data_IF_811427705051
#
_entry.id   IF_811427705051
#
_cell.length_a   1.000
_cell.length_b   1.000
_cell.length_c   1.000
_cell.angle_alpha   90.00
_cell.angle_beta   90.00
_cell.angle_gamma   90.00
#
_symmetry.space_group_name_H-M   'P 1'
#
loop_
_entity.id
_entity.type
_entity.pdbx_description
1 polymer ?
#
# COMPACT_ATOMS: atom_id res chain seq x y z
N UNK A 1 -10.14 -1.33 0.42
CA UNK A 1 -8.98 0.12 0.80
C UNK A 1 -9.05 0.76 1.81
N UNK A 2 -7.31 1.16 1.96
CA UNK A 2 -7.71 1.91 3.23
C UNK A 2 -6.80 2.95 2.91
N UNK A 3 -5.87 4.11 4.03
CA UNK A 3 -5.08 5.47 3.79
C UNK A 3 -4.38 4.80 5.13
N UNK A 4 -2.92 5.34 5.08
CA UNK A 4 -2.28 5.39 6.42
C UNK A 4 -0.65 6.41 6.30
N UNK A 5 -0.63 6.62 7.34
CA UNK A 5 0.89 8.00 7.23
C UNK A 5 2.15 6.78 7.78
N UNK A 6 3.18 6.91 6.86
CA UNK A 6 4.68 6.25 7.19
C UNK A 6 4.85 7.15 8.67
N UNK A 7 5.41 6.67 9.71
CA UNK A 7 6.03 7.35 10.66
C UNK A 7 7.50 7.28 10.11
N UNK A 8 8.21 8.28 10.00
CA UNK A 8 8.85 8.50 9.63
C UNK A 8 10.31 8.86 10.73
N UNK A 9 9.75 8.59 11.91
CA UNK A 9 10.95 8.41 13.04
C UNK A 9 11.11 6.59 13.31
N UNK A 10 10.56 5.72 12.34
CA UNK A 10 10.77 4.31 11.75
C UNK A 10 11.22 3.84 10.34
N UNK A 11 10.82 4.54 9.29
CA UNK A 11 10.93 4.41 8.36
C UNK A 11 11.30 5.26 7.43
N UNK A 12 12.75 5.29 7.11
CA UNK A 12 13.11 5.71 5.96
C UNK A 12 12.38 5.98 4.42
N UNK A 13 12.21 6.99 3.51
CA UNK A 13 11.31 7.05 2.57
C UNK A 13 11.85 5.97 1.59
N UNK A 14 12.73 5.77 1.32
CA UNK A 14 13.49 4.71 0.47
C UNK A 14 13.16 3.28 0.66
N UNK A 15 13.00 3.11 1.66
CA UNK A 15 12.67 1.65 2.36
C UNK A 15 11.64 0.93 1.81
N UNK A 16 10.12 1.90 1.59
CA UNK A 16 9.26 1.84 1.18
C UNK A 16 8.69 1.26 -0.13
N UNK A 17 9.45 1.77 -0.80
CA UNK A 17 9.83 1.41 -2.57
C UNK A 17 10.77 -0.23 -3.09
N UNK A 18 11.81 0.25 -1.58
CA UNK A 18 13.00 -0.85 -2.06
C UNK A 18 12.82 -2.11 -0.96
N UNK A 19 11.95 -2.10 -0.15
CA UNK A 19 11.88 -3.14 0.90
C UNK A 19 10.44 -3.34 1.15
N UNK A 20 9.59 -2.85 1.40
CA UNK A 20 8.29 -3.27 1.80
C UNK A 20 7.54 -3.81 0.55
N UNK A 21 7.87 -3.02 -0.88
CA UNK A 21 7.27 -3.50 -1.48
C UNK A 21 7.20 -5.21 -1.87
N UNK A 22 8.76 -5.13 -2.55
CA UNK A 22 9.44 -6.59 -2.53
C UNK A 22 9.02 -7.64 -2.00
N UNK A 23 8.30 -7.05 -0.32
CA UNK A 23 8.07 -8.27 0.65
C UNK A 23 6.70 -8.39 0.44
N UNK A 24 5.75 -7.21 -0.03
CA UNK A 24 4.68 -7.36 -0.16
C UNK A 24 3.92 -8.35 -1.13
N UNK A 25 4.43 -7.83 -2.25
CA UNK A 25 4.64 -9.23 -3.52
C UNK A 25 4.60 -10.06 -2.98
N UNK A 26 6.13 -10.71 -2.73
CA UNK A 26 6.27 -12.19 -2.44
C UNK A 26 5.31 -12.87 -1.31
N UNK A 27 5.04 -12.10 -0.30
CA UNK A 27 4.12 -12.97 0.71
C UNK A 27 2.57 -12.38 -0.03
N UNK A 28 2.14 -11.55 -1.01
CA UNK A 28 0.49 -11.60 -1.48
C UNK A 28 0.08 -12.81 -2.37
N UNK A 29 1.70 -12.72 -2.91
CA UNK A 29 1.52 -14.17 -4.29
C UNK A 29 1.37 -15.66 -3.60
N UNK A 30 1.95 -15.67 -2.52
CA UNK A 30 1.62 -16.78 -1.73
C UNK A 30 0.40 -17.36 -0.98
N UNK A 31 -0.06 -15.87 -0.53
CA UNK A 31 -1.49 -16.27 -0.37
C UNK A 31 -2.62 -15.90 -0.76
N UNK A 32 -2.95 -15.91 -2.15
CA UNK A 32 -3.63 -15.92 -3.24
C UNK A 32 -3.71 -14.22 -2.83
N UNK A 33 -3.13 -13.50 -2.29
CA UNK A 33 -3.75 -11.46 -2.28
C UNK A 33 -3.05 -11.24 -3.60
N UNK A 34 -4.08 -10.29 -4.08
CA UNK A 34 -3.58 -9.42 -4.85
C UNK A 34 -4.13 -7.50 -4.86
N UNK A 35 -3.82 -6.84 -5.67
CA UNK A 35 -3.75 -5.44 -5.61
C UNK A 35 -2.68 -4.45 -5.87
N UNK A 36 -3.14 -3.02 -4.89
CA UNK A 36 -2.72 -1.98 -5.95
C UNK A 36 -2.06 -0.91 -4.38
N UNK A 37 -0.78 -0.38 -4.28
CA UNK A 37 -0.03 0.49 -3.41
C UNK A 37 -0.14 2.05 -4.62
N UNK A 38 -0.41 3.04 -3.38
CA UNK A 38 -0.13 4.09 -3.77
C UNK A 38 0.73 4.97 -2.76
N UNK A 39 2.35 5.19 -3.15
CA UNK A 39 3.01 5.94 -2.09
C UNK A 39 3.49 7.32 -2.39
N UNK A 40 3.40 8.21 -1.52
CA UNK A 40 3.48 9.85 -1.70
C UNK A 40 4.27 9.79 -0.67
N UNK A 41 5.23 10.22 -1.56
CA UNK A 41 6.65 10.38 -0.45
C UNK A 41 7.10 11.83 0.22
N UNK A 42 5.94 12.51 -0.24
CA UNK A 42 6.06 14.56 0.32
C UNK A 42 5.12 14.13 1.21
N UNK A 43 3.85 13.75 1.41
CA UNK A 43 3.04 13.78 3.11
C UNK A 43 3.05 11.91 3.72
N UNK A 44 4.35 11.46 3.25
CA UNK A 44 4.06 10.10 3.84
C UNK A 44 3.32 9.24 3.55
N UNK A 45 2.00 9.38 3.04
CA UNK A 45 0.84 9.02 2.67
C UNK A 45 1.14 7.68 1.91
N UNK A 46 0.53 6.72 2.39
CA UNK A 46 0.10 5.41 1.35
C UNK A 46 -1.75 5.03 1.02
N UNK A 47 -1.79 4.91 -0.11
CA UNK A 47 -2.80 4.38 -0.52
C UNK A 47 -2.52 2.60 -1.06
N UNK A 48 -3.39 1.82 -0.08
CA UNK A 48 -3.84 0.66 -0.65
C UNK A 48 -4.67 0.14 -0.20
N UNK A 49 -4.65 -1.36 -1.48
CA UNK A 49 -6.20 -1.85 -1.82
C UNK A 49 -5.73 -3.28 -2.05
N UNK A 50 -6.48 -4.32 -0.67
CA UNK A 50 -6.05 -5.63 -0.64
C UNK A 50 -7.41 -6.49 -1.19
N UNK A 51 -7.05 -7.61 -2.19
CA UNK A 51 -7.95 -8.54 -2.72
C UNK A 51 -8.07 -10.05 -2.22
N UNK A 52 -8.67 -10.78 -2.34
CA UNK A 52 -8.09 -12.31 -2.34
C UNK A 52 -9.26 -12.81 -1.36
N UNK A 53 -9.12 -13.91 -0.92
CA UNK A 53 -9.87 -15.19 -0.04
C UNK A 53 -10.09 -14.01 1.25
N UNK A 54 -11.20 -14.06 1.78
CA UNK A 54 -11.72 -13.21 2.97
C UNK A 54 -10.23 -13.68 4.47
N UNK A 55 -10.23 -14.67 4.41
CA UNK A 55 -9.32 -15.35 5.65
C UNK A 55 -7.78 -14.98 5.04
N UNK A 56 -7.88 -14.84 4.26
CA UNK A 56 -6.34 -14.37 3.69
C UNK A 56 -6.15 -12.66 3.82
N UNK A 57 -7.07 -12.16 3.58
CA UNK A 57 -7.04 -10.70 3.50
C UNK A 57 -6.75 -10.20 4.93
N UNK A 58 -7.83 -10.55 5.97
CA UNK A 58 -8.78 -10.35 6.65
C UNK A 58 -6.72 -10.60 7.33
N UNK A 59 -6.42 -11.50 7.30
CA UNK A 59 -5.34 -12.26 8.36
C UNK A 59 -4.14 -11.01 8.18
N UNK A 60 -4.02 -10.35 6.82
CA UNK A 60 -3.15 -9.73 6.66
C UNK A 60 -3.34 -8.53 7.02
N UNK A 61 -4.35 -8.02 7.01
CA UNK A 61 -5.06 -6.67 7.43
C UNK A 61 -4.78 -6.85 8.97
N UNK A 62 -5.23 -7.61 9.79
CA UNK A 62 -4.42 -7.75 11.45
C UNK A 62 -3.12 -7.46 11.15
N UNK A 63 -2.46 -7.61 10.54
CA UNK A 63 -0.97 -7.23 10.57
C UNK A 63 -0.84 -6.34 10.20
N UNK A 64 -1.24 -6.02 8.68
CA UNK A 64 -0.75 -4.21 8.53
C UNK A 64 -1.44 -3.06 9.67
N UNK A 65 -2.81 -3.04 10.07
CA UNK A 65 -3.76 -2.91 10.95
C UNK A 65 -2.72 -2.35 12.24
N UNK A 66 -1.46 -3.06 12.75
CA UNK A 66 -0.75 -3.07 14.31
C UNK A 66 1.06 -2.89 13.96
N UNK A 67 1.41 -2.69 12.12
CA UNK A 67 2.54 -2.38 12.01
C UNK A 67 2.94 -1.11 12.23
N UNK A 68 4.28 -1.05 13.16
CA UNK A 68 4.39 0.05 13.71
C UNK A 68 5.19 1.26 12.87
N UNK A 69 5.38 0.97 11.21
CA UNK A 69 5.86 2.12 10.32
C UNK A 69 4.90 2.67 10.68
N UNK A 70 3.86 2.24 10.06
CA UNK A 70 2.94 3.64 10.01
C UNK A 70 1.35 3.85 10.60
N UNK A 71 0.35 4.45 10.61
CA UNK A 71 -0.40 4.69 11.32
C UNK A 71 -1.94 4.60 10.54
N UNK A 72 -2.45 3.62 10.31
CA UNK A 72 -3.64 3.37 9.38
C UNK A 72 -4.47 4.79 9.82
N UNK A 73 -5.52 5.32 9.19
CA UNK A 73 -6.74 5.87 9.14
C UNK A 73 -7.68 5.32 9.15
N UNK A 74 -8.12 4.95 10.45
CA UNK A 74 -9.77 3.88 10.41
C UNK A 74 -10.83 4.44 10.05
N UNK A 75 -10.95 5.88 10.01
CA UNK A 75 -12.08 6.21 9.24
C UNK A 75 -11.87 6.71 7.09
N UNK A 76 -10.61 5.65 6.77
CA UNK A 76 -10.64 5.71 5.81
C UNK A 76 -10.64 4.01 5.31
N UNK A 77 -11.01 3.47 6.03
CA UNK A 77 -11.09 2.04 6.19
C UNK A 77 -12.40 1.21 5.18
N UNK A 78 -12.31 1.59 3.71
CA UNK A 78 -13.23 0.44 3.33
C UNK A 78 -13.07 -0.92 2.98
N UNK A 79 -14.51 -2.02 2.90
CA UNK A 79 -14.17 -3.27 2.68
C UNK A 79 -15.28 -3.25 1.93
N UNK A 80 -15.33 -4.48 1.20
CA UNK A 80 -16.47 -5.17 0.32
C UNK A 80 -16.59 -6.17 -0.42
N UNK A 81 -17.41 -7.00 -0.60
CA UNK A 81 -17.32 -8.13 -1.16
C UNK A 81 -17.60 -7.62 -3.17
N UNK A 82 -16.66 -8.39 -3.92
CA UNK A 82 -16.43 -8.46 -4.90
C UNK A 82 -16.32 -9.55 -5.76
N UNK A 83 -17.19 -9.20 -7.02
CA UNK A 83 -17.28 -10.38 -7.54
C UNK A 83 -16.31 -11.24 -8.62
N UNK A 84 -15.28 -10.01 -8.99
CA UNK A 84 -14.05 -10.56 -9.44
C UNK A 84 -13.20 -9.42 -8.95
N UNK A 85 -11.57 -9.94 -9.28
CA UNK A 85 -10.94 -8.63 -8.53
C UNK A 85 -11.00 -7.51 -9.87
N UNK A 86 -10.21 -6.71 -8.86
CA UNK A 86 -9.88 -5.67 -10.14
C UNK A 86 -8.50 -5.31 -10.17
N UNK A 87 -7.39 -5.69 -9.85
CA UNK A 87 -6.27 -5.86 -9.56
C UNK A 87 -5.88 -7.35 -9.91
N UNK A 88 -6.39 -8.27 -11.14
CA UNK A 88 -5.99 -9.71 -11.60
C UNK A 88 -4.34 -10.00 -11.55
N UNK A 89 -4.00 -9.02 -12.53
CA UNK A 89 -2.30 -8.97 -12.49
C UNK A 89 -1.25 -8.76 -11.51
N UNK A 90 -1.95 -8.04 -10.57
CA UNK A 90 -0.90 -7.31 -9.91
C UNK A 90 -0.77 -7.98 -8.45
N UNK A 91 0.02 -8.56 -8.32
CA UNK A 91 0.21 -8.92 -6.49
C UNK A 91 0.46 -7.88 -5.62
N UNK A 92 0.89 -6.85 -5.92
CA UNK A 92 1.16 -5.92 -5.41
C UNK A 92 1.29 -4.78 -6.40
N UNK A 93 0.38 -4.20 -7.02
CA UNK A 93 1.16 -2.79 -8.07
C UNK A 93 1.84 -1.62 -7.20
N UNK A 94 2.61 -0.95 -7.42
CA UNK A 94 3.16 0.06 -7.29
C UNK A 94 2.82 1.37 -7.97
N UNK A 95 2.45 2.39 -7.67
CA UNK A 95 2.59 3.80 -8.17
C UNK A 95 3.23 4.93 -7.31
N UNK A 96 4.49 5.40 -7.65
CA UNK A 96 4.87 6.29 -6.74
C UNK A 96 4.50 7.85 -7.41
N UNK A 97 4.12 8.92 -6.50
CA UNK A 97 3.98 9.85 -6.92
C UNK A 97 5.36 11.03 -6.78
N UNK A 98 6.02 10.74 -7.56
CA UNK A 98 7.20 11.03 -7.76
C UNK A 98 7.21 13.00 -8.46
N UNK A 99 7.85 13.97 -8.12
CA UNK A 99 7.28 15.28 -8.63
C UNK A 99 8.39 15.26 -9.75
N UNK A 100 7.77 15.16 -11.05
CA UNK A 100 8.46 15.25 -12.51
C UNK A 100 9.13 16.83 -12.31
N UNK A 101 10.70 16.80 -12.08
CA UNK A 101 11.12 18.36 -12.06
C UNK A 101 10.52 19.55 -13.52
N UNK A 102 9.10 19.28 -13.48
CA UNK A 102 8.61 20.15 -14.35
C UNK A 102 8.25 21.82 -14.46
N UNK A 103 7.60 21.74 -12.28
CA UNK A 103 7.72 22.85 -11.89
C UNK A 103 8.78 23.80 -11.63
N UNK A 104 9.39 23.36 -11.58
CA UNK A 104 10.86 24.40 -10.91
C UNK A 104 11.71 25.28 -12.24
N UNK A 105 11.19 24.75 -13.62
CA UNK A 105 11.93 25.53 -14.91
C UNK A 105 10.81 26.65 -15.39
N UNK A 106 9.45 27.22 -14.95
CA UNK A 106 8.75 28.43 -15.79
C UNK A 106 8.09 28.96 -14.70
N UNK A 107 8.86 30.08 -14.63
CA UNK A 107 8.22 31.62 -13.72
C UNK A 107 9.05 31.70 -12.65
#
# INVERSE_FOLDING_TARGET
MYKSVINEAVVNPDTVTKEIVPHAVAHNNKNGITGWMLYNDRNMVVYQVLEGPPESVERLWSQIRRDRRHQVLEESVRRRCISQREFENWSMGIDEVEQTAWMAQNY
#
